data_IF_689871722262
#
_entry.id   IF_689871722262
#
_cell.length_a   1.000
_cell.length_b   1.000
_cell.length_c   1.000
_cell.angle_alpha   90.00
_cell.angle_beta   90.00
_cell.angle_gamma   90.00
#
_symmetry.space_group_name_H-M   'P 1'
#
loop_
_entity.id
_entity.type
_entity.pdbx_description
1 polymer ?
#
# COMPACT_ATOMS: atom_id res chain seq x y z
N UNK A 1 -0.96 -15.58 7.08
CA UNK A 1 -0.38 -15.76 5.35
C UNK A 1 -0.88 -14.23 4.90
N UNK A 2 -0.06 -13.80 3.58
CA UNK A 2 -0.03 -12.66 2.80
C UNK A 2 -0.60 -13.52 1.62
N UNK A 3 -1.53 -12.48 1.11
CA UNK A 3 -2.53 -12.61 -0.34
C UNK A 3 -2.53 -11.57 -0.83
N UNK A 4 -2.40 -11.40 -2.26
CA UNK A 4 -2.94 -10.31 -3.07
C UNK A 4 -3.82 -10.86 -3.92
N UNK A 5 -4.75 -9.75 -4.44
CA UNK A 5 -5.66 -9.90 -5.53
C UNK A 5 -5.80 -8.70 -6.14
N UNK A 6 -5.82 -8.67 -7.54
CA UNK A 6 -5.73 -7.32 -8.47
C UNK A 6 -7.43 -7.65 -9.61
N UNK A 7 -8.01 -6.79 -9.75
CA UNK A 7 -9.23 -6.91 -10.41
C UNK A 7 -9.07 -5.39 -11.17
N UNK A 8 -9.51 -5.25 -12.42
CA UNK A 8 -9.77 -4.13 -13.20
C UNK A 8 -11.76 -3.73 -13.43
N UNK A 9 -11.56 -2.67 -13.22
CA UNK A 9 -13.25 -2.07 -13.47
C UNK A 9 -13.46 -2.13 -14.76
N UNK A 10 -14.00 -2.94 -15.35
CA UNK A 10 -14.32 -2.50 -17.55
C UNK A 10 -15.45 -1.30 -17.15
N UNK A 11 -15.65 -0.58 -16.46
CA UNK A 11 -16.96 0.85 -16.50
C UNK A 11 -15.65 1.98 -16.03
N UNK A 12 -15.25 1.76 -15.05
CA UNK A 12 -14.08 3.00 -14.26
C UNK A 12 -12.66 2.99 -14.95
N UNK A 13 -12.19 1.82 -15.52
CA UNK A 13 -10.86 1.60 -15.87
C UNK A 13 -9.86 1.25 -14.36
N UNK A 14 -10.46 1.72 -13.33
CA UNK A 14 -9.54 1.66 -12.14
C UNK A 14 -9.36 0.03 -12.37
N UNK A 15 -7.75 -0.17 -11.45
CA UNK A 15 -7.08 -1.22 -11.40
C UNK A 15 -7.02 -1.12 -9.65
N UNK A 16 -7.34 -2.27 -9.42
CA UNK A 16 -7.78 -2.17 -7.51
C UNK A 16 -6.79 -3.29 -7.44
N UNK A 17 -5.58 -3.34 -6.17
CA UNK A 17 -4.75 -4.17 -5.64
C UNK A 17 -5.65 -4.08 -4.10
N UNK A 18 -5.68 -5.71 -3.27
CA UNK A 18 -6.29 -5.38 -2.36
C UNK A 18 -4.43 -6.71 -2.02
N UNK A 19 -4.52 -5.92 -1.03
CA UNK A 19 -3.33 -6.73 -0.15
C UNK A 19 -3.77 -7.34 1.25
N UNK A 20 -3.72 -8.34 1.54
CA UNK A 20 -4.43 -8.84 2.80
C UNK A 20 -2.89 -9.59 3.26
N UNK A 21 -2.77 -8.83 4.83
CA UNK A 21 -1.69 -8.98 5.71
C UNK A 21 -1.84 -9.72 7.22
N UNK A 22 -1.20 -10.62 7.30
CA UNK A 22 -1.24 -10.83 8.33
C UNK A 22 -0.50 -10.19 9.66
N UNK A 23 -1.69 -10.15 10.75
CA UNK A 23 -2.05 -8.97 12.02
C UNK A 23 -0.67 -8.94 12.82
N UNK A 24 0.07 -10.14 13.03
CA UNK A 24 1.35 -11.06 13.47
C UNK A 24 2.46 -10.11 12.84
N UNK A 25 2.21 -9.41 11.73
CA UNK A 25 3.12 -8.68 11.68
C UNK A 25 3.55 -6.92 11.97
N UNK A 26 2.59 -6.78 12.89
CA UNK A 26 2.23 -5.58 13.64
C UNK A 26 2.99 -5.72 14.72
N UNK A 27 3.39 -6.69 15.89
CA UNK A 27 3.60 -7.26 16.62
C UNK A 27 5.41 -7.41 16.23
N UNK A 28 6.00 -7.65 15.00
CA UNK A 28 6.79 -8.25 14.75
C UNK A 28 8.15 -7.10 15.30
N UNK A 29 9.12 -7.89 14.76
CA UNK A 29 10.51 -6.65 14.80
C UNK A 29 10.91 -6.55 13.54
N UNK A 30 10.17 -6.69 12.44
CA UNK A 30 10.66 -6.28 10.89
C UNK A 30 10.34 -5.18 10.46
N UNK A 31 11.02 -4.24 10.11
CA UNK A 31 11.38 -3.19 9.20
C UNK A 31 10.75 -2.74 8.18
N UNK A 32 10.15 -3.90 7.70
CA UNK A 32 9.13 -3.62 6.60
C UNK A 32 8.86 -4.74 6.27
N UNK A 33 7.03 -5.19 5.95
CA UNK A 33 6.28 -5.72 5.00
C UNK A 33 6.37 -5.91 3.96
N UNK A 34 6.39 -6.33 3.07
CA UNK A 34 6.43 -6.83 1.45
C UNK A 34 5.01 -7.80 0.52
N UNK A 35 4.46 -7.34 -0.36
CA UNK A 35 3.37 -7.59 -0.60
C UNK A 35 3.92 -9.05 -1.38
N UNK A 36 3.36 -9.55 -1.94
CA UNK A 36 3.75 -10.78 -3.57
C UNK A 36 3.58 -9.94 -4.80
N UNK A 37 4.41 -9.97 -5.43
CA UNK A 37 4.46 -8.63 -6.54
C UNK A 37 3.10 -9.08 -7.45
N UNK A 38 2.89 -8.25 -7.98
CA UNK A 38 1.48 -8.02 -9.09
C UNK A 38 2.30 -7.27 -10.52
N UNK A 39 1.17 -7.10 -11.25
CA UNK A 39 1.26 -6.52 -12.76
C UNK A 39 0.76 -5.31 -12.53
N UNK A 40 1.49 -3.91 -12.39
CA UNK A 40 1.36 -2.76 -13.14
C UNK A 40 1.70 -1.89 -14.15
N UNK A 41 0.04 -1.48 -14.60
CA UNK A 41 -0.14 -0.80 -15.80
C UNK A 41 0.50 0.90 -15.60
N UNK A 42 1.21 1.18 -16.54
CA UNK A 42 1.68 2.55 -16.64
C UNK A 42 1.86 3.15 -17.70
N UNK A 43 0.53 2.75 -18.48
CA UNK A 43 0.71 3.37 -19.76
C UNK A 43 1.47 2.46 -21.24
N UNK A 44 1.88 1.63 -21.14
CA UNK A 44 3.02 1.14 -21.50
C UNK A 44 2.74 -0.57 -21.24
N UNK A 45 4.48 -1.00 -21.19
CA UNK A 45 4.70 -2.01 -20.33
C UNK A 45 3.83 -2.11 -19.38
N UNK A 46 3.33 -3.53 -19.07
CA UNK A 46 3.31 -3.78 -17.64
C UNK A 46 4.31 -3.98 -16.57
N UNK A 47 4.58 -3.51 -15.50
CA UNK A 47 5.69 -3.62 -14.83
C UNK A 47 5.34 -4.28 -13.44
N UNK A 48 6.80 -4.97 -12.76
CA UNK A 48 6.55 -5.79 -11.93
C UNK A 48 6.50 -4.69 -10.44
N UNK A 49 5.35 -4.84 -9.55
CA UNK A 49 5.51 -3.89 -8.60
C UNK A 49 5.26 -4.66 -7.23
N UNK A 50 5.60 -3.97 -5.92
CA UNK A 50 4.84 -4.61 -4.80
C UNK A 50 4.69 -3.50 -3.93
N UNK A 51 3.69 -4.13 -2.82
CA UNK A 51 3.42 -2.66 -1.76
C UNK A 51 4.19 -3.10 -0.96
N UNK A 52 4.43 -2.14 0.13
CA UNK A 52 6.00 -2.31 0.92
C UNK A 52 4.94 -1.20 2.12
N UNK A 53 5.08 -1.95 3.45
CA UNK A 53 4.60 -1.58 4.67
C UNK A 53 5.84 -0.95 5.33
N UNK A 54 6.23 -0.02 5.66
CA UNK A 54 7.03 0.95 6.47
C UNK A 54 6.41 1.17 7.79
N UNK A 55 7.06 0.84 8.71
CA UNK A 55 6.85 1.65 10.69
C UNK A 55 6.85 2.83 10.52
N UNK A 56 6.30 3.30 11.62
CA UNK A 56 6.37 4.88 11.66
C UNK A 56 7.91 4.90 12.66
N UNK A 57 8.50 5.66 11.68
CA UNK A 57 10.28 5.93 12.34
C UNK A 57 9.88 6.54 13.86
N UNK A 58 11.02 6.51 14.79
CA UNK A 58 11.08 7.27 16.19
C UNK A 58 11.47 8.36 16.14
N UNK A 59 10.89 9.17 16.68
CA UNK A 59 11.25 10.68 16.48
C UNK A 59 12.46 11.14 16.80
N UNK A 60 13.63 10.29 17.53
CA UNK A 60 15.11 10.56 17.90
C UNK A 60 15.71 10.07 17.25
N UNK A 61 15.23 9.13 16.27
CA UNK A 61 16.49 8.55 15.40
C UNK A 61 17.12 7.39 15.67
N UNK A 62 17.42 7.09 17.08
CA UNK A 62 17.80 6.30 17.92
C UNK A 62 17.20 4.77 17.82
N UNK A 63 17.86 3.86 17.12
CA UNK A 63 17.59 2.66 17.04
C UNK A 63 16.72 2.31 15.66
N UNK A 64 16.68 0.96 15.61
CA UNK A 64 16.06 0.17 14.45
C UNK A 64 14.64 0.56 14.44
N UNK A 65 13.24 1.17 13.82
CA UNK A 65 12.31 1.38 13.43
C UNK A 65 11.55 -0.62 13.39
N UNK A 66 10.67 -0.14 13.91
CA UNK A 66 9.59 -1.72 13.57
C UNK A 66 8.50 -1.68 14.38
N UNK A 67 7.50 -2.55 13.65
CA UNK A 67 5.79 -2.79 13.75
C UNK A 67 5.72 -2.04 15.01
N UNK A 68 6.50 -3.44 16.03
CA UNK A 68 5.98 -3.74 17.39
C UNK A 68 6.47 -2.25 18.46
N UNK A 69 7.79 -1.35 17.52
CA UNK A 69 8.13 -0.51 18.63
C UNK A 69 7.20 0.93 18.10
N UNK A 70 6.64 1.01 16.75
CA UNK A 70 6.06 1.57 16.29
C UNK A 70 4.31 1.60 17.00
N UNK A 71 4.05 0.47 17.24
CA UNK A 71 2.58 0.18 18.14
C UNK A 71 1.83 0.21 16.90
N UNK A 72 2.41 -0.63 15.91
CA UNK A 72 1.30 -1.04 14.65
C UNK A 72 0.97 0.47 13.36
N UNK A 73 1.94 1.56 13.92
CA UNK A 73 1.63 2.52 13.20
C UNK A 73 2.50 2.52 11.41
N UNK A 74 2.22 3.03 10.69
CA UNK A 74 3.36 2.94 9.92
C UNK A 74 2.70 3.71 7.98
N UNK A 75 3.02 3.40 6.78
CA UNK A 75 2.89 3.93 5.75
C UNK A 75 3.05 2.84 4.98
N UNK A 76 2.27 3.27 3.84
CA UNK A 76 2.42 2.65 2.86
C UNK A 76 3.02 3.14 1.42
N UNK A 77 3.83 2.06 1.01
CA UNK A 77 4.27 2.45 -0.46
C UNK A 77 4.19 1.64 -1.30
N UNK A 78 4.12 2.23 -2.83
CA UNK A 78 4.36 1.55 -3.86
C UNK A 78 5.51 1.75 -4.49
N UNK A 79 6.34 -0.05 -4.95
CA UNK A 79 7.34 0.35 -5.02
C UNK A 79 7.52 -0.56 -6.53
N UNK A 80 8.01 0.28 -7.69
CA UNK A 80 8.11 -0.46 -9.15
C UNK A 80 9.39 -1.05 -9.44
N UNK A 81 9.52 -2.27 -10.12
CA UNK A 81 10.64 -2.05 -10.81
C UNK A 81 10.86 -1.82 -12.25
N UNK A 82 10.37 -1.04 -12.68
CA UNK A 82 10.30 -0.57 -13.75
C UNK A 82 11.50 0.89 -13.61
N UNK A 83 12.05 1.47 -14.68
CA UNK A 83 12.73 2.38 -15.07
C UNK A 83 11.96 3.78 -15.63
N UNK A 84 10.40 3.65 -15.37
CA UNK A 84 10.07 4.55 -16.04
C UNK A 84 8.18 4.52 -15.93
N UNK A 85 7.56 5.34 -16.45
CA UNK A 85 6.28 5.11 -16.49
C UNK A 85 5.32 6.23 -14.61
N UNK A 86 4.53 6.78 -15.63
CA UNK A 86 3.69 7.58 -14.24
C UNK A 86 2.53 7.01 -14.02
N UNK A 87 2.11 6.78 -12.36
CA UNK A 87 0.78 6.57 -12.12
C UNK A 87 0.27 7.31 -11.34
N UNK A 88 -0.93 7.15 -11.19
CA UNK A 88 -2.24 8.15 -10.40
C UNK A 88 -2.97 7.00 -9.44
N UNK A 89 -2.97 6.88 -8.20
CA UNK A 89 -3.26 6.16 -7.22
C UNK A 89 -4.00 7.10 -5.91
N UNK A 90 -4.75 5.78 -5.66
CA UNK A 90 -5.53 5.92 -3.89
C UNK A 90 -5.33 5.11 -3.01
N UNK A 91 -5.28 5.23 -1.82
CA UNK A 91 -4.50 4.10 -0.85
C UNK A 91 -5.55 4.01 0.16
N UNK A 92 -6.27 3.11 0.53
CA UNK A 92 -6.97 2.92 1.57
C UNK A 92 -6.50 1.65 2.51
N UNK A 93 -6.57 1.30 3.68
CA UNK A 93 -6.74 0.11 4.47
C UNK A 93 -8.08 0.11 5.47
N UNK A 94 -8.08 -1.13 5.53
CA UNK A 94 -9.30 -1.70 6.31
C UNK A 94 -9.40 -3.31 6.76
N UNK A 95 -10.37 -3.50 7.22
CA UNK A 95 -10.70 -5.03 7.54
C UNK A 95 -10.46 -6.20 6.68
N UNK A 96 -10.67 -6.01 5.59
CA UNK A 96 -10.92 -6.78 4.32
C UNK A 96 -12.39 -6.70 4.03
N UNK A 97 -13.18 -6.84 4.77
CA UNK A 97 -14.48 -6.86 4.41
C UNK A 97 -15.33 -5.71 3.66
N UNK A 98 -16.52 -6.31 2.49
CA UNK A 98 -17.17 -5.51 1.93
C UNK A 98 -17.86 -4.44 2.72
N UNK A 99 -18.26 -4.47 4.33
CA UNK A 99 -18.59 -3.44 4.93
C UNK A 99 -17.97 -2.52 5.51
N UNK A 100 -16.37 -2.99 5.43
CA UNK A 100 -15.43 -1.23 5.56
C UNK A 100 -15.97 -0.50 5.21
N UNK A 101 -15.95 0.57 5.87
CA UNK A 101 -15.93 2.16 5.44
C UNK A 101 -14.55 2.33 4.82
N UNK A 102 -14.29 2.46 3.34
CA UNK A 102 -13.27 2.51 3.04
C UNK A 102 -13.16 4.34 2.63
N UNK A 103 -11.96 4.65 3.21
CA UNK A 103 -11.36 6.50 3.37
C UNK A 103 -10.14 5.94 2.77
N UNK A 104 -10.73 6.50 1.27
CA UNK A 104 -9.08 6.53 0.58
C UNK A 104 -8.66 7.79 0.55
N UNK A 105 -7.54 7.57 0.30
CA UNK A 105 -6.33 9.03 0.70
C UNK A 105 -5.34 8.89 -0.57
N UNK A 106 -4.96 10.19 -1.32
CA UNK A 106 -4.54 10.60 -2.57
C UNK A 106 -5.75 11.38 -3.82
N UNK A 107 -5.69 11.48 -4.41
CA UNK A 107 -4.97 11.23 -4.97
C UNK A 107 -3.17 11.02 -4.99
N UNK A 108 -2.36 10.46 -5.15
CA UNK A 108 -0.70 10.37 -5.34
C UNK A 108 -0.36 10.32 -6.75
N UNK A 109 0.38 11.32 -7.86
CA UNK A 109 0.73 11.47 -8.91
C UNK A 109 1.79 11.08 -8.47
N UNK A 110 2.72 9.69 -9.14
CA UNK A 110 4.00 9.54 -9.46
C UNK A 110 4.65 9.21 -10.67
N UNK A 111 5.92 9.58 -10.75
CA UNK A 111 6.71 8.95 -11.80
C UNK A 111 7.61 8.22 -11.70
N UNK A 112 8.14 6.93 -12.05
CA UNK A 112 8.82 5.96 -11.71
C UNK A 112 10.35 6.29 -12.27
N UNK A 113 10.37 7.00 -12.83
CA UNK A 113 11.55 7.76 -13.71
C UNK A 113 12.39 8.26 -13.07
N UNK A 114 11.55 8.72 -11.92
CA UNK A 114 12.14 9.95 -10.63
C UNK A 114 12.91 9.24 -9.65
N UNK A 115 11.91 8.02 -9.00
CA UNK A 115 12.09 7.24 -8.15
C UNK A 115 11.33 6.06 -8.40
N UNK A 116 12.23 4.50 -7.67
CA UNK A 116 11.52 3.18 -7.60
C UNK A 116 10.19 2.84 -6.74
N UNK A 117 10.29 4.27 -5.76
CA UNK A 117 8.94 3.84 -4.87
C UNK A 117 8.13 4.98 -4.50
N UNK A 118 7.29 4.94 -4.49
CA UNK A 118 6.50 6.42 -4.04
C UNK A 118 5.24 5.84 -2.52
N UNK A 119 4.74 6.92 -1.90
CA UNK A 119 3.74 6.83 -0.44
C UNK A 119 2.94 7.78 -1.19
N UNK A 120 2.03 8.26 0.08
CA UNK A 120 1.12 9.00 0.65
C UNK A 120 1.68 10.62 0.94
N UNK A 121 1.77 11.70 0.42
CA UNK A 121 2.17 12.52 1.13
C UNK A 121 2.64 12.76 2.92
N UNK A 122 3.80 13.24 3.41
CA UNK A 122 4.04 12.79 4.73
C UNK A 122 2.68 13.18 6.05
N UNK A 123 1.96 14.35 5.39
CA UNK A 123 0.66 14.60 6.79
C UNK A 123 -0.39 13.47 6.53
N UNK A 124 -0.02 12.60 5.17
CA UNK A 124 -1.81 11.62 5.48
C UNK A 124 -0.69 10.38 5.20
N UNK A 125 0.59 9.67 5.04
CA UNK A 125 1.14 8.77 5.12
C UNK A 125 1.08 7.44 6.21
N UNK A 126 0.47 8.04 7.55
CA UNK A 126 0.74 7.49 8.95
C UNK A 126 -0.73 6.76 8.62
N UNK A 127 -0.43 5.83 8.86
CA UNK A 127 -2.09 4.62 9.31
C UNK A 127 -1.78 3.89 10.44
N UNK A 128 -2.87 3.70 11.35
CA UNK A 128 -2.90 2.95 12.66
C UNK A 128 -3.21 1.61 12.32
N UNK A 129 -3.07 0.96 11.65
CA UNK A 129 -3.00 -0.20 11.10
C UNK A 129 -4.01 -1.86 12.34
N UNK A 130 -3.46 -1.15 13.48
CA UNK A 130 -3.86 -2.22 14.76
C UNK A 130 -5.71 -1.91 14.57
N UNK A 131 -6.25 -0.90 14.49
CA UNK A 131 -7.41 -0.34 14.29
C UNK A 131 -8.24 -1.01 13.18
N UNK A 132 -7.70 -1.63 12.07
CA UNK A 132 -8.66 -2.10 11.28
C UNK A 132 -7.96 -3.77 10.72
N UNK A 133 -7.65 -4.01 12.40
CA UNK A 133 -7.66 -5.49 12.51
C UNK A 133 -9.03 -6.30 12.29
N UNK A 134 -9.37 -7.17 11.28
CA UNK A 134 -10.19 -8.12 11.80
C UNK A 134 -10.08 -9.16 12.55
N UNK A 135 -10.69 -9.10 13.95
CA UNK A 135 -10.40 -10.12 14.90
C UNK A 135 -10.03 -11.46 14.59
N UNK A 136 -11.04 -11.57 13.86
CA UNK A 136 -11.43 -13.23 13.57
C UNK A 136 -10.62 -14.04 12.75
N UNK A 137 -10.29 -13.29 11.39
CA UNK A 137 -9.17 -13.32 10.66
C UNK A 137 -7.92 -12.92 10.95
N UNK A 138 -7.51 -12.30 12.01
CA UNK A 138 -6.51 -11.99 12.18
C UNK A 138 -5.44 -11.17 11.21
N UNK A 139 -5.86 -10.40 10.14
CA UNK A 139 -5.76 -9.63 8.82
C UNK A 139 -6.10 -8.36 8.91
N UNK A 140 -5.26 -7.54 8.08
CA UNK A 140 -5.98 -6.76 7.66
C UNK A 140 -5.42 -6.25 6.31
N UNK A 141 -6.26 -5.27 5.50
CA UNK A 141 -6.52 -5.50 4.21
C UNK A 141 -5.56 -3.93 3.66
N UNK A 142 -4.86 -3.47 3.18
CA UNK A 142 -4.30 -2.51 2.19
C UNK A 142 -4.83 -2.87 0.59
N UNK A 143 -5.24 -1.59 0.01
CA UNK A 143 -6.49 -1.20 -1.06
C UNK A 143 -5.39 -0.09 -1.67
N UNK A 144 -5.33 -0.67 -3.23
CA UNK A 144 -4.34 0.37 -3.89
C UNK A 144 -5.96 0.46 -5.08
N UNK A 145 -5.94 1.65 -5.22
CA UNK A 145 -6.79 2.09 -6.33
C UNK A 145 -6.16 2.85 -7.50
N UNK A 146 -5.49 2.13 -8.34
CA UNK A 146 -4.59 3.06 -10.01
C UNK A 146 -5.96 3.51 -10.72
N UNK A 147 -5.78 4.69 -10.67
CA UNK A 147 -6.60 5.80 -11.10
C UNK A 147 -6.60 5.14 -12.91
N UNK A 148 -7.11 4.85 -13.94
CA UNK A 148 -7.30 5.05 -15.35
C UNK A 148 -6.54 6.38 -15.93
N UNK A 149 -5.37 6.37 -16.92
CA UNK A 149 -4.64 7.48 -17.45
C UNK A 149 -5.60 8.23 -18.10
N UNK A 150 -6.08 9.81 -17.86
CA UNK A 150 -6.73 10.19 -18.98
C UNK A 150 -6.19 10.01 -19.95
N UNK A 151 -6.77 9.78 -21.02
CA UNK A 151 -6.16 10.10 -23.00
C UNK A 151 -5.81 11.60 -22.55
N UNK A 152 -5.05 11.85 -23.42
CA UNK A 152 -4.45 13.22 -23.84
C UNK A 152 -5.47 13.77 -24.82
#
# INVERSE_FOLDING_TARGET
AHTIAVARSAVTGVQRVVWTVDAGKLRGHERQTVSPCFDLELGGPSATARLVLFPKPHADGKGSASFKKSRGWGSVHLKCEASGGSVSFLVSVGDGTEGCKRKPRGPVAHDFAQHSTCGLPREAEQWDFTRVVNKAAQTFAVCLDILPRASP
#
